data_IF_674243727717
#
_entry.id   IF_674243727717
#
_cell.length_a   1.000
_cell.length_b   1.000
_cell.length_c   1.000
_cell.angle_alpha   90.00
_cell.angle_beta   90.00
_cell.angle_gamma   90.00
#
_symmetry.space_group_name_H-M   'P 1'
#
loop_
_entity.id
_entity.type
_entity.pdbx_description
1 polymer ?
#
# COMPACT_ATOMS: atom_id res chain seq x y z
N UNK A 1 3.05 -7.69 -12.29
CA UNK A 1 2.34 -8.72 -11.33
C UNK A 1 3.25 -9.09 -9.99
N UNK A 2 4.11 -9.73 -10.68
CA UNK A 2 5.51 -10.23 -9.97
C UNK A 2 6.00 -9.18 -9.06
N UNK A 3 6.56 -7.95 -9.34
CA UNK A 3 6.93 -6.71 -8.84
C UNK A 3 5.95 -6.16 -7.40
N UNK A 4 4.25 -6.28 -7.80
CA UNK A 4 3.71 -5.95 -6.97
C UNK A 4 3.76 -6.82 -5.80
N UNK A 5 3.48 -8.32 -5.97
CA UNK A 5 3.76 -9.11 -4.80
C UNK A 5 4.53 -9.44 -3.85
N UNK A 6 5.48 -8.88 -5.04
CA UNK A 6 7.04 -8.76 -3.84
C UNK A 6 7.21 -7.49 -2.80
N UNK A 7 6.65 -6.31 -3.31
CA UNK A 7 6.09 -5.56 -2.40
C UNK A 7 5.18 -5.39 -1.36
N UNK A 8 3.98 -6.51 -1.60
CA UNK A 8 3.09 -6.83 -0.85
C UNK A 8 3.76 -7.92 0.45
N UNK A 9 4.64 -8.69 0.06
CA UNK A 9 5.00 -9.91 0.37
C UNK A 9 5.84 -8.43 1.84
N UNK A 10 6.64 -8.16 0.94
CA UNK A 10 7.88 -6.82 1.75
C UNK A 10 6.83 -5.81 3.08
N UNK A 11 5.84 -5.90 3.28
CA UNK A 11 4.86 -4.95 3.54
C UNK A 11 4.45 -5.77 4.76
N UNK A 12 3.78 -7.59 3.81
CA UNK A 12 3.49 -8.08 5.49
C UNK A 12 4.44 -8.49 6.70
N UNK A 13 5.83 -9.04 6.22
CA UNK A 13 7.02 -9.51 7.15
C UNK A 13 7.06 -8.27 8.12
N UNK A 14 6.77 -6.98 7.77
CA UNK A 14 7.07 -6.09 8.66
C UNK A 14 5.72 -6.26 10.02
N UNK A 15 4.63 -5.95 9.38
CA UNK A 15 3.07 -6.06 10.45
C UNK A 15 1.97 -7.70 10.63
N UNK A 16 2.76 -8.72 10.14
CA UNK A 16 2.08 -9.79 10.28
C UNK A 16 1.56 -10.01 11.47
N UNK A 17 0.58 -10.37 12.27
CA UNK A 17 -0.27 -10.32 13.33
C UNK A 17 0.50 -10.88 14.16
N UNK A 18 1.19 -11.98 13.60
CA UNK A 18 1.99 -12.96 14.39
C UNK A 18 3.13 -12.58 15.42
N UNK A 19 3.61 -11.50 14.87
CA UNK A 19 4.86 -10.59 15.88
C UNK A 19 4.30 -9.87 16.40
N UNK A 20 2.81 -9.81 16.77
CA UNK A 20 2.38 -9.01 17.70
C UNK A 20 1.51 -9.34 18.91
N UNK A 21 1.79 -10.79 18.59
CA UNK A 21 1.45 -11.89 20.06
C UNK A 21 1.00 -11.32 21.32
N UNK A 22 2.10 -10.44 21.45
CA UNK A 22 2.03 -9.66 23.15
C UNK A 22 1.48 -8.32 23.17
N UNK A 23 0.70 -8.28 21.76
CA UNK A 23 -0.24 -6.39 21.54
C UNK A 23 -1.44 -7.21 20.76
N UNK A 24 -2.15 -7.64 21.79
CA UNK A 24 -3.44 -8.32 20.86
C UNK A 24 -4.26 -7.29 20.30
N UNK A 25 -4.04 -5.61 20.85
CA UNK A 25 -5.04 -4.51 19.87
C UNK A 25 -4.31 -3.99 18.33
N UNK A 26 -2.67 -4.54 18.69
CA UNK A 26 -1.56 -3.99 17.53
C UNK A 26 -2.15 -5.13 16.59
N UNK A 27 -1.95 -6.26 17.01
CA UNK A 27 -2.36 -7.41 15.85
C UNK A 27 -3.41 -7.23 15.02
N UNK A 28 -4.96 -6.66 15.97
CA UNK A 28 -6.30 -6.71 15.71
C UNK A 28 -6.05 -5.61 14.51
N UNK A 29 -5.41 -4.53 14.56
CA UNK A 29 -5.35 -3.36 13.82
C UNK A 29 -4.41 -3.42 12.52
N UNK A 30 -3.31 -4.37 12.74
CA UNK A 30 -2.61 -4.94 11.65
C UNK A 30 -3.57 -6.18 10.45
N UNK A 31 -4.00 -7.19 11.82
CA UNK A 31 -4.63 -7.85 10.38
C UNK A 31 -5.90 -6.97 9.83
N UNK A 32 -7.29 -5.99 10.32
CA UNK A 32 -7.61 -5.24 9.48
C UNK A 32 -6.91 -4.76 8.57
N UNK A 33 -5.91 -4.27 8.43
CA UNK A 33 -5.41 -2.81 7.54
C UNK A 33 -4.79 -3.86 6.68
N UNK A 34 -4.35 -5.14 7.01
CA UNK A 34 -3.56 -6.39 5.64
C UNK A 34 -4.69 -6.62 5.16
N UNK A 35 -6.06 -6.68 5.54
CA UNK A 35 -7.31 -7.17 5.01
C UNK A 35 -7.97 -5.52 3.72
N UNK A 36 -7.39 -4.64 4.20
CA UNK A 36 -7.56 -3.47 3.59
C UNK A 36 -6.75 -3.85 2.13
N UNK A 37 -5.65 -4.05 2.47
CA UNK A 37 -4.45 -3.74 1.52
C UNK A 37 -4.91 -4.75 0.47
N UNK A 38 -5.21 -6.36 0.44
CA UNK A 38 -5.78 -7.08 -0.08
C UNK A 38 -6.95 -6.81 -0.63
N UNK A 39 -7.82 -6.24 -0.34
CA UNK A 39 -9.21 -5.29 -1.19
C UNK A 39 -8.39 -4.38 -2.22
N UNK A 40 -7.97 -3.39 -1.51
CA UNK A 40 -6.74 -2.69 -2.47
C UNK A 40 -6.44 -3.28 -3.90
N UNK A 41 -5.27 -4.28 -3.34
CA UNK A 41 -4.81 -4.89 -4.64
C UNK A 41 -6.16 -6.04 -5.11
N UNK A 42 -6.46 -6.68 -4.95
CA UNK A 42 -7.74 -7.13 -6.05
C UNK A 42 -8.88 -6.17 -6.62
N UNK A 43 -8.94 -4.95 -5.88
CA UNK A 43 -9.52 -3.94 -6.87
C UNK A 43 -8.73 -3.24 -8.05
N UNK A 44 -7.15 -3.20 -7.76
CA UNK A 44 -5.86 -3.21 -8.23
C UNK A 44 -5.66 -3.81 -9.63
N UNK A 45 -5.81 -5.37 -9.20
CA UNK A 45 -5.56 -6.39 -10.58
C UNK A 45 -6.78 -6.39 -11.68
N UNK A 46 -8.36 -5.49 -11.07
CA UNK A 46 -9.50 -5.97 -11.82
C UNK A 46 -9.40 -4.86 -12.62
N UNK A 47 -8.74 -3.46 -12.11
CA UNK A 47 -9.01 -2.38 -13.37
C UNK A 47 -7.76 -2.50 -14.29
N UNK A 48 -6.60 -3.19 -13.59
CA UNK A 48 -5.30 -3.51 -14.63
C UNK A 48 -5.80 -4.37 -15.76
N UNK A 49 -6.31 -5.65 -15.48
CA UNK A 49 -7.09 -6.44 -16.55
C UNK A 49 -7.83 -5.80 -16.98
N UNK A 50 -8.44 -4.86 -16.89
CA UNK A 50 -9.70 -4.12 -17.77
C UNK A 50 -8.76 -3.15 -18.58
N UNK A 51 -7.56 -2.44 -18.40
CA UNK A 51 -7.12 -1.69 -19.05
C UNK A 51 -6.21 -2.56 -20.41
N UNK A 52 -5.73 -3.87 -20.11
CA UNK A 52 -5.21 -4.87 -21.23
C UNK A 52 -6.19 -5.82 -22.00
N UNK A 53 -7.45 -5.74 -21.74
CA UNK A 53 -8.48 -6.34 -22.37
C UNK A 53 -9.32 -4.98 -23.22
N UNK A 54 -9.13 -4.01 -22.94
CA UNK A 54 -9.44 -3.09 -23.63
C UNK A 54 -11.69 -2.54 -22.82
N UNK A 55 -12.01 -3.24 -21.69
CA UNK A 55 -12.98 -3.83 -21.04
C UNK A 55 -13.08 -2.25 -20.51
N UNK A 56 -14.13 -1.84 -20.43
CA UNK A 56 -14.47 -0.74 -19.49
C UNK A 56 -14.06 -0.88 -17.60
N UNK A 57 -13.38 -0.12 -17.32
CA UNK A 57 -12.58 -0.20 -16.63
C UNK A 57 -13.65 0.12 -15.25
N UNK A 58 -13.36 -0.39 -14.36
CA UNK A 58 -14.00 -0.51 -12.85
C UNK A 58 -13.46 0.81 -12.29
N UNK A 59 -13.98 1.77 -11.27
CA UNK A 59 -13.52 2.74 -10.90
C UNK A 59 -12.40 2.26 -10.28
N UNK A 60 -11.00 3.16 -9.92
CA UNK A 60 -9.62 3.46 -9.60
C UNK A 60 -9.91 2.95 -7.46
N UNK A 61 -9.58 1.88 -7.48
CA UNK A 61 -9.99 2.14 -5.90
C UNK A 61 -9.73 3.18 -4.92
N UNK A 62 -10.28 3.43 -3.90
CA UNK A 62 -10.71 4.50 -3.42
C UNK A 62 -9.15 4.72 -2.30
N UNK A 63 -8.99 6.01 -2.75
CA UNK A 63 -7.78 6.40 -0.93
C UNK A 63 -8.31 6.13 -0.13
N UNK A 64 -7.25 5.36 0.93
CA UNK A 64 -7.64 5.13 1.87
C UNK A 64 -6.21 5.35 3.21
N UNK A 65 -6.58 5.48 4.44
CA UNK A 65 -5.84 5.72 5.42
C UNK A 65 -5.74 4.65 6.49
N UNK A 66 -4.14 4.31 6.75
CA UNK A 66 -4.31 2.31 6.90
C UNK A 66 -3.36 2.73 8.56
N UNK A 67 -3.97 2.56 9.36
CA UNK A 67 -3.03 2.42 10.82
C UNK A 67 -2.36 0.73 10.93
N UNK A 68 -1.00 0.76 10.78
CA UNK A 68 0.10 -0.39 11.24
C UNK A 68 0.75 -0.22 12.12
N UNK A 69 0.93 -0.80 12.99
CA UNK A 69 1.77 -0.88 14.26
C UNK A 69 3.18 -1.85 13.67
N UNK A 70 4.52 -1.62 14.07
CA UNK A 70 5.48 -1.58 13.60
C UNK A 70 6.06 -2.40 14.96
N UNK A 71 6.92 -3.33 14.94
CA UNK A 71 7.50 -3.96 16.32
C UNK A 71 8.44 -3.05 16.35
N UNK A 72 8.68 -2.79 17.85
CA UNK A 72 9.74 -1.86 18.74
C UNK A 72 10.55 -2.92 19.10
N UNK A 73 11.92 -2.69 19.32
CA UNK A 73 13.18 -3.48 20.53
C UNK A 73 12.39 -3.42 21.47
N UNK A 74 12.18 -4.38 22.68
CA UNK A 74 11.82 -4.59 24.03
C UNK A 74 12.65 -3.50 24.98
N UNK A 75 12.20 -2.98 25.81
CA UNK A 75 10.76 -3.18 26.17
C UNK A 75 9.47 -1.28 26.05
N UNK A 76 10.01 -1.44 24.35
CA UNK A 76 9.42 -0.20 23.98
C UNK A 76 7.80 -1.14 23.48
N UNK A 77 7.03 0.06 23.30
CA UNK A 77 5.46 -0.66 23.38
C UNK A 77 5.39 -0.45 21.18
N UNK A 78 4.70 -1.12 20.66
CA UNK A 78 4.43 -1.09 18.95
C UNK A 78 4.75 0.55 18.77
N UNK A 79 4.71 0.67 17.46
CA UNK A 79 4.64 2.54 17.30
C UNK A 79 3.65 1.90 16.02
N UNK A 80 2.70 3.11 16.65
CA UNK A 80 1.51 3.05 15.58
C UNK A 80 1.83 4.09 14.32
N UNK A 81 1.81 3.53 12.99
CA UNK A 81 2.33 4.20 11.38
C UNK A 81 1.03 4.13 10.79
N UNK A 82 0.55 5.66 10.20
CA UNK A 82 -0.07 5.66 9.46
C UNK A 82 0.04 6.07 8.28
N UNK A 83 -0.31 4.89 7.17
CA UNK A 83 -0.08 4.74 5.79
C UNK A 83 -1.13 5.30 4.67
N UNK A 84 -0.75 6.30 3.81
CA UNK A 84 -1.78 6.21 3.02
C UNK A 84 -1.75 5.78 1.45
N UNK A 85 -2.36 5.02 1.21
CA UNK A 85 -2.58 4.23 0.24
C UNK A 85 -3.81 4.93 -0.83
N UNK A 86 -2.97 5.43 -2.00
CA UNK A 86 -4.04 6.49 -2.81
C UNK A 86 -3.23 6.06 -4.44
N UNK A 87 -4.04 5.19 -5.30
CA UNK A 87 -3.56 4.78 -6.53
C UNK A 87 -3.94 5.85 -7.67
N UNK A 88 -2.69 5.75 -8.57
CA UNK A 88 -2.73 6.55 -9.60
C UNK A 88 -3.76 6.72 -10.34
N UNK A 89 -4.11 8.52 -10.53
CA UNK A 89 -5.53 8.28 -11.44
C UNK A 89 -4.72 8.00 -12.86
N UNK A 90 -5.66 6.71 -13.71
CA UNK A 90 -5.30 6.85 -15.15
C UNK A 90 -6.63 6.97 -15.16
N UNK A 91 -7.08 7.72 -16.52
CA UNK A 91 -8.24 8.42 -17.11
C UNK A 91 -8.85 7.41 -18.04
N UNK A 92 -10.14 6.78 -18.06
CA UNK A 92 -10.38 5.76 -18.32
C UNK A 92 -10.71 5.74 -19.95
N UNK A 93 -10.51 6.69 -20.64
CA UNK A 93 -10.42 6.56 -22.07
C UNK A 93 -9.08 6.05 -22.93
N UNK A 94 -8.05 6.34 -22.32
CA UNK A 94 -6.82 5.52 -22.42
C UNK A 94 -6.64 4.51 -22.14
N UNK A 95 -7.98 3.52 -22.42
CA UNK A 95 -7.62 2.32 -22.21
C UNK A 95 -6.36 1.49 -22.91
N UNK A 96 -5.24 0.85 -22.64
CA UNK A 96 -4.42 0.46 -23.59
C UNK A 96 -3.08 -0.19 -22.67
N UNK A 97 -2.29 -0.96 -23.06
CA UNK A 97 -1.38 -1.93 -22.33
C UNK A 97 -0.05 -0.77 -22.02
N UNK A 98 -0.15 0.08 -22.52
CA UNK A 98 0.95 1.21 -21.49
C UNK A 98 -0.12 1.97 -20.77
N UNK A 99 -1.42 1.98 -20.63
CA UNK A 99 -2.11 2.28 -19.60
C UNK A 99 -1.96 1.74 -18.74
N UNK A 100 -2.28 0.06 -18.38
CA UNK A 100 -2.35 -0.85 -17.93
C UNK A 100 -0.83 -0.75 -17.33
N UNK A 101 0.09 -1.02 -17.54
CA UNK A 101 1.86 -0.62 -17.14
C UNK A 101 1.67 0.27 -16.45
N UNK A 102 1.42 1.25 -16.45
CA UNK A 102 1.65 3.16 -15.59
C UNK A 102 0.43 3.07 -14.42
N UNK A 103 -0.82 2.08 -14.31
CA UNK A 103 -1.41 1.69 -13.52
C UNK A 103 -0.31 0.79 -12.42
N UNK A 104 -0.32 -0.01 -12.99
CA UNK A 104 0.87 -1.12 -12.42
C UNK A 104 2.28 -0.82 -11.46
N UNK A 105 2.42 0.47 -12.58
CA UNK A 105 3.48 0.82 -11.40
C UNK A 105 3.36 1.65 -10.57
N UNK A 106 2.11 2.58 -10.79
CA UNK A 106 1.86 3.51 -9.59
C UNK A 106 1.11 3.17 -8.26
N UNK A 107 0.63 1.99 -8.69
CA UNK A 107 0.10 0.45 -7.74
C UNK A 107 1.47 -0.02 -6.62
N UNK A 108 2.19 -0.37 -7.45
CA UNK A 108 3.60 -0.88 -6.63
C UNK A 108 4.03 0.28 -6.21
N UNK A 109 4.27 1.60 -6.96
CA UNK A 109 5.02 2.80 -5.67
C UNK A 109 4.07 2.88 -4.42
N UNK A 110 2.88 2.91 -4.88
CA UNK A 110 2.16 3.17 -3.47
C UNK A 110 2.34 2.25 -1.84
N UNK A 111 2.77 0.57 -2.90
CA UNK A 111 3.26 -0.12 -1.72
C UNK A 111 4.83 -0.34 -1.75
N UNK A 112 5.14 0.19 -2.33
CA UNK A 112 6.86 0.63 -1.70
C UNK A 112 6.91 1.65 -0.93
N UNK A 113 6.12 2.80 -0.92
CA UNK A 113 6.11 4.25 -0.19
C UNK A 113 5.64 3.81 0.95
N UNK A 114 4.60 2.65 1.29
CA UNK A 114 4.08 2.30 2.50
C UNK A 114 4.82 1.46 3.62
N UNK A 115 5.79 0.65 2.43
CA UNK A 115 6.75 -0.09 3.36
C UNK A 115 7.91 0.85 3.21
N UNK A 116 8.13 1.79 2.85
CA UNK A 116 9.20 2.90 3.67
C UNK A 116 8.96 3.79 4.77
N UNK A 117 7.87 3.52 4.61
CA UNK A 117 7.28 4.40 5.97
C UNK A 117 7.10 4.01 7.02
N UNK A 118 6.66 2.20 7.03
CA UNK A 118 7.02 1.41 8.32
C UNK A 118 8.38 1.10 8.99
N UNK A 119 9.56 1.23 7.64
CA UNK A 119 10.69 1.26 7.83
C UNK A 119 11.88 2.61 8.55
N UNK A 120 10.54 3.87 8.82
CA UNK A 120 11.20 4.87 9.46
C UNK A 120 12.02 5.93 8.06
N UNK A 121 11.96 5.71 7.20
CA UNK A 121 12.78 6.50 6.55
C UNK A 121 11.44 7.39 6.23
N UNK A 122 12.04 8.64 7.18
CA UNK A 122 11.54 9.84 6.66
C UNK A 122 11.47 10.16 5.19
N UNK A 123 10.26 10.77 4.81
CA UNK A 123 10.14 11.55 3.36
C UNK A 123 11.45 12.34 3.53
N UNK A 124 12.47 12.70 3.33
CA UNK A 124 13.76 13.05 3.11
C UNK A 124 12.87 14.12 1.17
N UNK A 125 11.84 14.54 1.69
CA UNK A 125 10.79 15.57 1.16
C UNK A 125 10.37 16.56 1.36
N UNK A 126 10.45 17.23 2.60
CA UNK A 126 10.07 18.31 2.91
C UNK A 126 11.29 19.55 2.16
N UNK A 127 11.25 19.84 0.94
CA UNK A 127 12.06 20.89 -0.04
C UNK A 127 12.06 22.34 1.00
N UNK A 128 12.31 23.01 0.90
CA UNK A 128 12.46 24.33 1.47
C UNK A 128 11.45 25.33 1.27
N UNK A 129 10.92 25.56 2.68
CA UNK A 129 10.50 26.82 2.91
C UNK A 129 11.43 27.78 3.54
N UNK A 130 12.74 28.47 3.16
CA UNK A 130 13.16 29.74 3.57
C UNK A 130 11.88 30.72 4.35
N UNK A 131 12.17 31.19 5.38
CA UNK A 131 12.04 32.88 5.62
C UNK A 131 12.03 32.82 7.15
#
# INVERSE_FOLDING_TARGET
>A
MAALRSAARSLWRRVHPDLFQRHPAAAASNQRAMQDVGAFLDAAAERHHALLTGEPPPPPPPARSLAFFVDAPAPAEPREVCVRLAPPHVPRHLASAAAAERWADGVRRCIEDAVAALDGSPDVGAAGASE
#
